data_IF_947354767166
#
_entry.id   IF_947354767166
#
_cell.length_a   1.000
_cell.length_b   1.000
_cell.length_c   1.000
_cell.angle_alpha   90.00
_cell.angle_beta   90.00
_cell.angle_gamma   90.00
#
_symmetry.space_group_name_H-M   'P 1'
#
loop_
_entity.id
_entity.type
_entity.pdbx_description
1 polymer ?
#
# COMPACT_ATOMS: atom_id res chain seq x y z
N UNK A 1 -17.30 11.28 11.41
CA UNK A 1 -15.87 11.33 10.76
C UNK A 1 -15.70 9.84 10.03
N UNK A 2 -17.15 9.28 9.14
CA UNK A 2 -17.38 8.21 8.59
C UNK A 2 -17.50 8.45 6.97
N UNK A 3 -16.65 9.66 6.22
CA UNK A 3 -17.18 10.26 5.06
C UNK A 3 -15.65 10.13 3.78
N UNK A 4 -14.48 9.93 4.81
CA UNK A 4 -13.74 9.75 3.69
C UNK A 4 -12.66 8.99 3.47
N UNK A 5 -13.76 7.44 3.67
CA UNK A 5 -12.75 6.28 2.93
C UNK A 5 -13.11 5.70 1.84
N UNK A 6 -14.87 6.26 1.42
CA UNK A 6 -15.83 6.00 0.21
C UNK A 6 -14.63 6.39 -1.21
N UNK A 7 -13.63 7.62 -1.12
CA UNK A 7 -13.22 8.24 -2.49
C UNK A 7 -12.05 7.44 -2.72
N UNK A 8 -11.42 6.87 -2.10
CA UNK A 8 -10.31 5.86 -2.15
C UNK A 8 -10.40 4.81 -2.75
N UNK A 9 -11.57 4.09 -2.40
CA UNK A 9 -11.53 3.10 -2.83
C UNK A 9 -12.22 2.79 -4.42
N UNK A 10 -12.90 4.05 -5.16
CA UNK A 10 -13.48 4.51 -6.08
C UNK A 10 -12.61 4.74 -6.81
N UNK A 11 -11.58 5.53 -6.90
CA UNK A 11 -10.47 5.67 -7.58
C UNK A 11 -9.38 4.81 -8.14
N UNK A 12 -9.59 3.30 -7.00
CA UNK A 12 -9.00 2.30 -7.99
C UNK A 12 -9.98 1.66 -8.80
N UNK A 13 -11.24 1.73 -8.57
CA UNK A 13 -12.27 1.02 -9.66
C UNK A 13 -12.00 1.31 -11.27
N UNK A 14 -11.72 2.82 -11.28
CA UNK A 14 -12.09 2.95 -12.77
C UNK A 14 -10.69 3.02 -13.68
N UNK A 15 -9.72 2.53 -13.29
CA UNK A 15 -8.41 1.99 -14.22
C UNK A 15 -9.08 0.74 -14.84
N UNK A 16 -10.08 0.36 -14.62
CA UNK A 16 -10.59 -0.79 -15.35
C UNK A 16 -11.50 -0.76 -16.64
N UNK A 17 -11.01 0.26 -17.50
CA UNK A 17 -11.61 0.28 -19.00
C UNK A 17 -10.78 -0.74 -19.78
N UNK A 18 -10.81 -1.87 -20.17
CA UNK A 18 -9.73 -2.40 -21.35
C UNK A 18 -9.95 -1.33 -22.54
N UNK A 19 -8.61 -0.95 -22.57
CA UNK A 19 -8.70 -0.39 -24.26
C UNK A 19 -8.14 -1.76 -24.84
N UNK A 20 -8.50 -2.34 -26.31
CA UNK A 20 -7.85 -2.93 -26.66
C UNK A 20 -6.67 -2.99 -27.89
N UNK A 21 -5.54 -3.15 -27.03
CA UNK A 21 -4.12 -3.16 -27.65
C UNK A 21 -3.46 -4.81 -28.19
N UNK A 22 -2.93 -4.41 -29.00
CA UNK A 22 -2.64 -6.29 -30.12
C UNK A 22 -1.84 -6.68 -28.88
N UNK A 23 -1.56 -7.63 -29.20
CA UNK A 23 -0.54 -8.32 -27.83
C UNK A 23 0.53 -8.05 -27.93
N UNK A 24 1.07 -7.99 -26.45
CA UNK A 24 2.67 -6.94 -26.12
C UNK A 24 3.53 -8.24 -27.00
N UNK A 25 4.59 -7.97 -27.40
CA UNK A 25 6.22 -8.58 -27.77
C UNK A 25 6.09 -9.07 -26.83
N UNK A 26 6.36 -8.96 -25.12
CA UNK A 26 6.82 -9.43 -24.37
C UNK A 26 5.66 -9.64 -23.30
N UNK A 27 5.47 -10.48 -23.53
CA UNK A 27 4.39 -11.26 -22.66
C UNK A 27 3.86 -11.14 -20.88
N UNK A 28 5.47 -10.54 -20.66
CA UNK A 28 5.23 -10.57 -19.11
C UNK A 28 5.88 -8.64 -18.91
N UNK A 29 5.69 -7.28 -19.64
CA UNK A 29 6.25 -6.20 -19.62
C UNK A 29 6.48 -5.40 -18.42
N UNK A 30 7.67 -5.49 -18.25
CA UNK A 30 7.70 -4.51 -16.81
C UNK A 30 7.20 -3.13 -16.49
N UNK A 31 6.41 -2.54 -17.82
CA UNK A 31 5.66 -1.44 -17.67
C UNK A 31 4.79 -2.01 -18.02
N UNK A 32 4.13 -2.75 -17.36
CA UNK A 32 2.37 -3.40 -17.97
C UNK A 32 1.20 -2.64 -17.20
N UNK A 33 -0.10 -3.05 -17.90
CA UNK A 33 -1.09 -2.87 -16.37
C UNK A 33 -1.25 -3.67 -15.63
N UNK A 34 -0.90 -4.98 -15.87
CA UNK A 34 -0.64 -6.19 -14.39
C UNK A 34 0.03 -5.45 -13.53
N UNK A 35 1.31 -4.88 -13.47
CA UNK A 35 2.48 -4.40 -12.89
C UNK A 35 1.75 -3.33 -12.00
N UNK A 36 0.67 -1.87 -12.50
CA UNK A 36 0.39 -1.35 -12.17
C UNK A 36 -1.11 -1.76 -10.90
N UNK A 37 -1.42 -2.57 -11.17
CA UNK A 37 -2.24 -3.55 -10.31
C UNK A 37 -1.45 -4.21 -9.20
N UNK A 38 -0.77 -4.94 -9.25
CA UNK A 38 0.16 -5.30 -8.36
C UNK A 38 1.04 -3.98 -7.73
N UNK A 39 1.60 -2.99 -7.95
CA UNK A 39 1.48 -2.03 -7.09
C UNK A 39 0.39 -1.09 -6.31
N UNK A 40 -0.68 -1.01 -6.97
CA UNK A 40 -1.71 -0.41 -6.22
C UNK A 40 -2.15 -1.28 -5.63
N UNK A 41 -2.23 -2.66 -5.34
CA UNK A 41 -3.09 -3.59 -4.97
C UNK A 41 -1.86 -3.74 -3.89
N UNK A 42 -0.36 -3.90 -3.54
CA UNK A 42 0.17 -4.02 -2.45
C UNK A 42 0.26 -2.52 -1.91
N UNK A 43 0.51 -1.50 -2.71
CA UNK A 43 0.24 0.20 -1.72
C UNK A 43 -0.93 -0.19 -0.37
N UNK A 44 -2.27 -0.56 -1.77
CA UNK A 44 -3.31 -0.66 -0.39
C UNK A 44 -3.18 -1.08 0.73
N UNK A 45 -2.94 -2.23 0.22
CA UNK A 45 -2.60 -3.10 1.38
C UNK A 45 -1.88 -3.08 2.90
N UNK A 46 -0.18 -2.28 2.23
CA UNK A 46 0.28 -1.46 3.16
C UNK A 46 -0.17 -0.52 4.14
N UNK A 47 -0.08 0.01 3.31
CA UNK A 47 -1.07 1.49 4.18
C UNK A 47 -2.45 1.21 5.14
N UNK A 48 -3.29 0.35 4.02
CA UNK A 48 -4.66 -0.42 5.07
C UNK A 48 -4.20 -0.76 6.08
N UNK A 49 -2.89 -1.63 6.44
CA UNK A 49 -2.64 -2.50 7.38
C UNK A 49 -1.93 -1.55 8.46
N UNK A 50 -1.16 -0.61 8.20
CA UNK A 50 -0.59 0.21 8.90
C UNK A 50 -1.45 1.10 9.68
N UNK A 51 -2.96 1.71 9.05
CA UNK A 51 -3.93 1.90 9.62
C UNK A 51 -4.66 1.13 10.20
N UNK A 52 -5.19 0.00 9.97
CA UNK A 52 -5.92 -1.06 10.97
C UNK A 52 -4.79 -0.96 12.37
N UNK A 53 -3.59 -1.14 12.20
CA UNK A 53 -2.81 -1.19 13.52
C UNK A 53 -3.18 -0.29 14.43
N UNK A 54 -2.97 0.94 13.80
CA UNK A 54 -3.30 2.46 14.58
C UNK A 54 -4.39 2.43 15.16
N UNK A 55 -5.89 1.55 14.58
CA UNK A 55 -7.18 1.16 15.33
C UNK A 55 -6.89 0.08 16.67
N UNK A 56 -6.49 -0.82 16.18
CA UNK A 56 -6.07 -2.14 17.13
C UNK A 56 -5.30 -2.01 18.53
N UNK A 57 -4.66 -1.00 18.54
CA UNK A 57 -4.10 -0.71 19.94
C UNK A 57 -2.31 -0.68 19.92
N UNK A 58 -1.84 -1.40 18.85
CA UNK A 58 -0.75 -1.34 18.54
C UNK A 58 0.49 -0.46 18.53
N UNK A 59 0.53 0.25 19.54
CA UNK A 59 1.94 1.29 19.42
C UNK A 59 2.80 1.68 18.78
N UNK A 60 3.26 2.31 18.28
CA UNK A 60 4.52 2.44 17.52
C UNK A 60 4.77 2.57 16.25
N UNK A 61 5.23 4.01 15.20
CA UNK A 61 5.07 3.75 13.54
C UNK A 61 5.96 2.53 13.43
N UNK A 62 6.98 1.96 14.62
CA UNK A 62 7.89 0.85 14.00
C UNK A 62 6.85 -0.55 13.26
N UNK A 63 6.16 -0.87 14.63
CA UNK A 63 5.24 -2.01 14.76
C UNK A 63 4.03 -1.80 13.51
N UNK A 64 3.70 -0.43 13.11
CA UNK A 64 2.37 -0.36 12.03
C UNK A 64 3.08 -0.92 10.51
N UNK A 65 4.89 0.01 10.70
CA UNK A 65 5.46 -0.09 9.39
C UNK A 65 5.58 -1.57 9.22
N UNK A 66 6.03 -2.48 9.95
CA UNK A 66 6.42 -4.37 10.19
C UNK A 66 4.88 -4.82 10.03
N UNK A 67 4.11 -4.43 10.07
CA UNK A 67 2.39 -5.37 9.90
C UNK A 67 2.32 -4.83 8.63
N UNK A 68 2.30 -3.68 8.28
CA UNK A 68 2.02 -3.05 6.78
C UNK A 68 3.07 -4.03 6.01
N UNK A 69 4.05 -3.82 6.13
CA UNK A 69 5.57 -4.55 5.04
C UNK A 69 4.76 -6.46 5.19
N UNK A 70 4.74 -6.76 6.58
CA UNK A 70 4.28 -8.35 6.91
C UNK A 70 2.97 -8.80 5.65
N UNK A 71 1.76 -7.77 5.85
CA UNK A 71 0.85 -7.87 5.35
C UNK A 71 0.44 -7.84 3.70
N UNK A 72 1.72 -6.84 2.95
CA UNK A 72 1.70 -6.85 1.46
C UNK A 72 2.75 -7.26 1.18
N UNK A 73 4.19 -7.73 1.64
CA UNK A 73 4.80 -8.16 0.93
C UNK A 73 4.80 -9.75 1.24
N UNK A 74 3.81 -10.47 2.47
CA UNK A 74 3.38 -11.92 2.36
C UNK A 74 2.33 -12.10 1.48
N UNK A 75 1.44 -10.99 0.43
CA UNK A 75 0.53 -11.37 0.12
C UNK A 75 1.41 -11.59 -1.52
N UNK A 76 1.78 -10.38 -1.82
CA UNK A 76 2.85 -10.70 -3.21
C UNK A 76 3.82 -12.09 -3.29
N UNK A 77 4.06 -11.87 -2.22
CA UNK A 77 5.31 -13.47 -1.71
C UNK A 77 4.25 -14.81 -2.32
N UNK A 78 3.21 -14.95 -1.30
CA UNK A 78 2.35 -15.98 -1.45
C UNK A 78 1.83 -16.26 -2.59
N UNK A 79 1.29 -15.09 -3.42
CA UNK A 79 0.15 -14.78 -5.04
C UNK A 79 1.80 -15.88 -6.07
N UNK A 80 3.27 -15.44 -5.59
CA UNK A 80 4.35 -16.21 -6.67
C UNK A 80 4.55 -17.37 -6.13
N UNK A 81 4.28 -17.83 -5.32
CA UNK A 81 4.43 -19.12 -4.35
C UNK A 81 3.03 -20.16 -5.51
N UNK A 82 1.72 -19.26 -5.34
CA UNK A 82 0.53 -20.21 -5.78
C UNK A 82 1.05 -20.36 -7.18
N UNK A 83 1.32 -18.82 -8.10
CA UNK A 83 1.87 -19.05 -9.47
C UNK A 83 2.67 -19.94 -9.42
N UNK A 84 3.76 -20.60 -9.12
CA UNK A 84 5.03 -21.27 -9.28
C UNK A 84 4.30 -23.05 -8.95
N UNK A 85 3.32 -22.92 -7.84
CA UNK A 85 2.66 -24.26 -7.74
C UNK A 85 1.87 -24.43 -9.01
N UNK A 86 1.29 -23.99 -9.95
CA UNK A 86 0.65 -24.25 -10.92
C UNK A 86 -1.00 -23.26 -11.07
N UNK A 87 -0.99 -22.22 -10.12
CA UNK A 87 -2.14 -21.27 -10.20
C UNK A 87 -1.98 -20.44 -10.95
N UNK A 88 -0.67 -20.19 -11.51
CA UNK A 88 -0.55 -18.98 -12.72
C UNK A 88 0.25 -18.54 -12.89
N UNK A 89 0.73 -17.99 -13.61
CA UNK A 89 2.68 -17.46 -14.16
C UNK A 89 3.34 -16.85 -13.01
N UNK A 90 4.53 -17.66 -12.37
CA UNK A 90 5.12 -16.61 -11.64
C UNK A 90 5.85 -15.71 -12.45
N UNK A 91 5.98 -14.22 -12.09
CA UNK A 91 6.81 -13.01 -12.69
C UNK A 91 7.58 -13.14 -10.82
N UNK A 92 9.23 -12.56 -11.49
CA UNK A 92 9.64 -11.80 -10.14
C UNK A 92 9.77 -10.12 -10.23
N UNK A 93 8.62 -9.83 -11.83
CA UNK A 93 8.36 -8.52 -11.81
C UNK A 93 7.41 -8.00 -11.48
N UNK A 94 6.59 -9.08 -11.01
CA UNK A 94 4.90 -8.87 -10.29
C UNK A 94 5.33 -7.99 -8.99
N UNK A 95 6.60 -9.42 -8.01
CA UNK A 95 7.19 -8.92 -6.94
C UNK A 95 7.60 -7.78 -6.78
N UNK A 96 8.50 -7.79 -7.61
CA UNK A 96 9.02 -5.67 -7.50
C UNK A 96 8.30 -4.52 -7.77
N UNK A 97 7.02 -4.76 -8.17
CA UNK A 97 6.23 -3.73 -8.35
C UNK A 97 5.67 -4.38 -6.91
N UNK A 98 5.03 -5.23 -6.12
CA UNK A 98 4.49 -4.67 -4.76
C UNK A 98 5.53 -4.94 -3.81
N UNK A 99 6.75 -4.93 -4.10
CA UNK A 99 7.80 -4.32 -3.24
C UNK A 99 7.63 -2.68 -3.23
N UNK A 100 7.62 -1.80 -4.29
CA UNK A 100 7.09 -1.01 -4.69
C UNK A 100 6.26 0.38 -4.08
N UNK A 101 4.84 -0.93 -4.51
CA UNK A 101 4.01 -0.86 -4.07
C UNK A 101 4.13 0.34 -2.21
N UNK A 102 4.47 -1.66 -1.64
CA UNK A 102 4.24 -1.45 -0.35
C UNK A 102 5.04 0.00 0.38
N UNK A 103 6.16 -0.02 -0.23
CA UNK A 103 6.70 1.20 0.21
C UNK A 103 6.49 2.61 -0.41
N UNK A 104 5.89 2.69 -1.44
CA UNK A 104 4.71 4.00 -1.12
C UNK A 104 3.54 3.95 -0.67
N UNK A 105 2.96 3.11 -0.50
CA UNK A 105 1.65 2.74 0.65
C UNK A 105 2.16 3.05 2.33
N UNK A 106 3.15 2.62 2.49
CA UNK A 106 3.43 2.86 3.95
C UNK A 106 4.34 3.90 4.30
N UNK A 107 5.20 4.66 2.98
CA UNK A 107 5.73 6.31 3.40
C UNK A 107 4.73 6.85 3.30
N UNK A 108 3.41 6.89 2.83
CA UNK A 108 2.24 7.84 2.33
C UNK A 108 1.72 7.45 4.01
N UNK A 109 1.44 6.65 4.02
CA UNK A 109 0.90 6.44 5.52
C UNK A 109 1.52 6.94 6.89
N UNK A 110 3.13 6.73 6.66
CA UNK A 110 3.73 7.33 8.10
C UNK A 110 3.96 9.18 7.51
N UNK A 111 3.87 9.09 6.44
CA UNK A 111 4.02 10.86 6.39
C UNK A 111 2.39 11.43 6.89
N UNK A 112 1.03 10.67 6.42
CA UNK A 112 0.01 11.17 7.55
C UNK A 112 0.24 10.83 8.71
N UNK A 113 0.31 10.24 9.02
CA UNK A 113 0.79 9.71 10.29
C UNK A 113 1.26 10.65 11.30
N UNK A 114 2.86 11.25 10.82
CA UNK A 114 3.19 12.66 10.92
C UNK A 114 2.71 13.66 11.20
N UNK A 115 1.92 14.17 9.79
CA UNK A 115 1.21 15.42 9.56
C UNK A 115 0.12 15.55 10.63
N UNK A 116 -0.88 14.28 10.99
CA UNK A 116 -1.79 14.57 12.13
C UNK A 116 -1.62 14.32 13.63
N UNK A 117 -0.08 13.89 13.37
CA UNK A 117 0.30 13.73 15.10
C UNK A 117 0.69 15.12 15.89
N UNK A 118 -0.06 15.26 16.96
CA UNK A 118 -0.19 16.15 18.19
C UNK A 118 1.64 16.65 18.48
N UNK A 119 1.84 17.92 18.02
CA UNK A 119 3.40 18.11 18.56
C UNK A 119 4.04 17.58 19.90
N UNK A 120 4.99 17.55 20.22
CA UNK A 120 5.10 17.10 21.69
C UNK A 120 4.87 18.36 22.79
N UNK A 121 5.16 20.10 22.28
CA UNK A 121 4.16 20.75 22.95
C UNK A 121 2.90 20.82 23.49
N UNK A 122 2.06 20.53 22.62
CA UNK A 122 0.97 19.96 22.90
C UNK A 122 0.43 18.98 23.72
N UNK A 123 1.30 17.80 23.91
CA UNK A 123 1.04 16.69 24.18
C UNK A 123 1.44 16.75 25.69
N UNK A 124 2.29 17.77 26.48
CA UNK A 124 2.29 18.34 27.54
C UNK A 124 2.09 19.58 28.32
N UNK A 125 0.89 19.85 27.42
CA UNK A 125 -0.15 20.93 28.05
C UNK A 125 1.02 22.46 27.85
N UNK A 126 2.03 22.42 27.18
CA UNK A 126 2.70 24.11 27.48
C UNK A 126 2.28 24.85 26.14
N UNK A 127 1.83 26.05 26.50
CA UNK A 127 1.21 27.03 25.84
C UNK A 127 2.26 27.21 24.48
N UNK A 128 1.85 27.12 23.58
CA UNK A 128 2.56 27.17 22.38
C UNK A 128 3.41 29.36 22.39
N UNK A 129 4.72 29.01 22.18
CA UNK A 129 5.73 30.24 22.28
C UNK A 129 4.60 31.00 21.47
N UNK A 130 4.32 32.49 22.27
CA UNK A 130 3.85 33.62 21.25
C UNK A 130 4.81 33.88 19.83
N UNK A 131 4.69 33.96 18.86
CA UNK A 131 4.89 35.01 17.69
C UNK A 131 5.05 36.37 17.69
#
# INVERSE_FOLDING_TARGET
>A
MKRLVAPVVLAALVTALPARADPPSDPDPFFGRDKALHFGFSAALAGGAYGATALYGLDGRANRVAVGMAVALGAGYTKEILDAAGFGTPSWKDFAWDLLGTAVGLGVSVAIDYALSPSPSEKSGRPAPAR
#
